data_IF_436499284802
#
_entry.id   IF_436499284802
#
_cell.length_a   1.000
_cell.length_b   1.000
_cell.length_c   1.000
_cell.angle_alpha   90.00
_cell.angle_beta   90.00
_cell.angle_gamma   90.00
#
_symmetry.space_group_name_H-M   'P 1'
#
loop_
_entity.id
_entity.type
_entity.pdbx_description
1 polymer ?
#
# COMPACT_ATOMS: atom_id res chain seq x y z
N UNK A 1 63.08 -8.00 55.73
CA UNK A 1 61.66 -8.16 54.65
C UNK A 1 62.58 -8.08 53.76
N UNK A 2 63.10 -8.63 53.17
CA UNK A 2 62.47 -9.43 52.10
C UNK A 2 62.04 -8.82 50.64
N UNK A 3 62.59 -9.04 49.21
CA UNK A 3 63.08 -10.17 49.01
C UNK A 3 64.05 -9.73 47.97
N UNK A 4 65.25 -9.88 47.36
CA UNK A 4 65.86 -10.18 46.26
C UNK A 4 65.08 -10.49 44.91
N UNK A 5 65.88 -9.70 43.91
CA UNK A 5 65.97 -10.15 42.05
C UNK A 5 66.42 -11.78 42.01
N UNK A 6 64.98 -11.99 40.97
CA UNK A 6 65.46 -13.00 40.05
C UNK A 6 65.10 -13.31 38.93
N UNK A 7 66.82 -12.88 38.03
CA UNK A 7 66.47 -12.56 36.65
C UNK A 7 66.68 -13.81 36.49
N UNK A 8 65.64 -15.07 35.12
CA UNK A 8 66.10 -16.22 34.55
C UNK A 8 65.37 -15.96 33.31
N UNK A 9 66.14 -16.23 32.18
CA UNK A 9 66.54 -16.41 30.83
C UNK A 9 65.29 -16.83 29.86
N UNK A 10 65.59 -16.17 28.73
CA UNK A 10 65.75 -16.61 27.59
C UNK A 10 64.90 -17.69 27.31
N UNK A 11 63.25 -18.15 26.49
CA UNK A 11 63.04 -18.87 25.56
C UNK A 11 62.66 -18.77 23.84
N UNK A 12 63.62 -18.73 23.01
CA UNK A 12 63.36 -18.84 21.76
C UNK A 12 62.39 -19.21 21.57
N UNK A 13 61.34 -19.01 20.96
CA UNK A 13 59.78 -18.89 20.57
C UNK A 13 59.43 -18.55 18.61
N UNK A 14 60.43 -18.61 17.92
CA UNK A 14 60.01 -18.26 16.49
C UNK A 14 58.81 -18.93 16.07
N UNK A 15 57.72 -17.76 16.45
CA UNK A 15 56.87 -17.86 15.91
C UNK A 15 56.78 -17.05 14.30
N UNK A 16 57.11 -17.71 13.41
CA UNK A 16 56.70 -17.67 12.03
C UNK A 16 55.21 -16.54 11.53
N UNK A 17 55.62 -15.73 11.92
CA UNK A 17 54.09 -14.69 11.02
C UNK A 17 54.03 -14.75 9.57
N UNK A 18 52.89 -15.88 9.47
CA UNK A 18 52.21 -15.51 8.06
C UNK A 18 51.75 -14.58 7.58
N UNK A 19 51.27 -13.31 7.14
CA UNK A 19 50.91 -12.63 7.05
C UNK A 19 49.70 -13.26 6.17
N UNK A 20 48.71 -13.11 7.06
CA UNK A 20 47.19 -13.58 6.07
C UNK A 20 46.79 -12.44 5.84
N UNK A 21 47.03 -12.27 4.20
CA UNK A 21 46.50 -10.94 3.23
C UNK A 21 45.00 -11.33 2.96
N UNK A 22 44.10 -10.34 4.31
CA UNK A 22 43.05 -10.45 3.94
C UNK A 22 42.96 -9.93 2.84
N UNK A 23 42.32 -10.26 1.49
CA UNK A 23 41.51 -9.75 0.21
C UNK A 23 40.16 -9.31 0.51
N UNK A 24 39.97 -8.09 1.34
CA UNK A 24 39.02 -6.96 0.89
C UNK A 24 38.97 -7.13 0.08
N UNK A 25 38.14 -7.34 -0.68
CA UNK A 25 37.20 -7.59 -1.83
C UNK A 25 36.28 -6.49 -1.93
N UNK A 26 36.70 -5.68 -2.42
CA UNK A 26 36.00 -4.00 -2.27
C UNK A 26 35.29 -4.31 -2.86
N UNK A 27 33.94 -4.66 -2.45
CA UNK A 27 32.72 -4.76 -3.81
C UNK A 27 32.55 -3.32 -4.45
N UNK A 28 33.22 -3.09 -5.52
CA UNK A 28 33.02 -2.00 -6.23
C UNK A 28 31.59 -2.37 -6.88
N UNK A 29 31.14 -1.14 -6.35
CA UNK A 29 29.23 -0.69 -7.20
C UNK A 29 29.64 -0.44 -8.42
N UNK A 30 28.99 -1.36 -9.26
CA UNK A 30 28.82 -1.69 -10.62
C UNK A 30 28.30 0.30 -11.02
N UNK A 31 27.41 0.27 -10.34
CA UNK A 31 27.04 1.64 -10.76
C UNK A 31 27.45 3.15 -10.46
N UNK A 32 28.66 2.78 -9.68
CA UNK A 32 29.52 3.90 -9.91
C UNK A 32 30.36 4.30 -10.72
N UNK A 33 30.57 3.59 -11.41
CA UNK A 33 31.33 3.68 -12.96
C UNK A 33 30.05 4.22 -14.05
N UNK A 34 28.72 3.80 -13.65
CA UNK A 34 27.99 3.51 -14.92
C UNK A 34 27.28 5.16 -15.36
N UNK A 35 27.82 5.49 -16.77
CA UNK A 35 27.10 6.27 -17.12
C UNK A 35 25.69 6.81 -17.45
N UNK A 36 25.27 7.65 -16.82
CA UNK A 36 23.71 7.69 -17.08
C UNK A 36 22.80 9.47 -17.88
N UNK A 37 22.25 9.31 -18.19
CA UNK A 37 21.87 10.70 -18.45
C UNK A 37 21.37 11.64 -17.74
N UNK A 38 21.03 11.24 -16.37
CA UNK A 38 20.96 12.55 -15.05
C UNK A 38 21.90 12.07 -14.40
N UNK A 39 22.07 12.68 -13.14
CA UNK A 39 22.70 12.14 -12.31
C UNK A 39 22.58 11.28 -11.19
N UNK A 40 20.72 10.66 -11.59
CA UNK A 40 20.59 9.45 -11.08
C UNK A 40 21.26 7.93 -11.24
N UNK A 41 22.21 7.25 -9.66
CA UNK A 41 22.80 6.26 -10.58
C UNK A 41 21.89 5.10 -9.92
N UNK A 42 20.88 5.38 -8.97
CA UNK A 42 19.97 4.02 -8.81
C UNK A 42 18.46 4.39 -8.65
N UNK A 43 17.87 3.84 -9.29
CA UNK A 43 16.39 4.27 -9.19
C UNK A 43 15.39 2.62 -8.07
N UNK A 44 15.32 3.03 -6.89
CA UNK A 44 14.21 2.13 -6.31
C UNK A 44 12.60 2.56 -6.51
N UNK A 45 12.05 2.38 -7.34
CA UNK A 45 10.60 1.86 -7.69
C UNK A 45 9.81 0.93 -6.53
N UNK A 46 9.02 2.04 -5.90
CA UNK A 46 8.02 1.72 -5.09
C UNK A 46 6.89 1.48 -5.73
N UNK A 47 6.22 0.38 -5.71
CA UNK A 47 4.63 -0.22 -6.40
C UNK A 47 4.03 0.09 -5.45
N UNK A 48 2.95 0.51 -4.86
CA UNK A 48 1.81 0.39 -3.99
C UNK A 48 0.68 -0.26 -5.07
N UNK A 49 0.06 -1.11 -4.20
CA UNK A 49 -1.27 -2.08 -4.93
C UNK A 49 -2.28 -0.91 -4.68
N UNK A 50 -3.53 -1.40 -5.58
CA UNK A 50 -4.59 -1.26 -5.44
C UNK A 50 -5.28 -0.51 -4.91
N UNK A 51 -5.29 0.61 -4.65
CA UNK A 51 -5.81 1.91 -4.17
C UNK A 51 -5.46 3.43 -4.45
N UNK A 52 -6.82 3.58 -4.83
CA UNK A 52 -6.83 5.15 -5.59
C UNK A 52 -6.43 6.34 -4.97
N UNK A 53 -6.19 7.51 -5.78
CA UNK A 53 -5.77 8.88 -5.58
C UNK A 53 -6.64 9.61 -4.78
N UNK A 54 -8.16 8.92 -4.49
CA UNK A 54 -8.62 9.71 -3.72
C UNK A 54 -8.90 9.03 -2.31
N UNK A 55 -8.15 7.97 -2.16
CA UNK A 55 -8.22 7.52 -1.01
C UNK A 55 -6.28 7.40 0.15
N UNK A 56 -5.80 7.97 -0.85
CA UNK A 56 -4.85 9.03 0.05
C UNK A 56 -5.00 9.87 -0.19
N UNK A 57 -5.17 10.73 -0.99
CA UNK A 57 -5.18 12.01 -1.13
C UNK A 57 -5.86 12.66 -1.74
N UNK A 58 -7.44 12.32 -1.29
CA UNK A 58 -8.33 12.77 -1.31
C UNK A 58 -8.68 14.76 -1.06
N UNK A 59 -8.53 14.58 0.89
CA UNK A 59 -8.56 16.06 0.87
C UNK A 59 -6.80 16.82 1.33
N UNK A 60 -5.90 16.43 0.14
CA UNK A 60 -4.73 17.03 0.38
C UNK A 60 -4.35 17.89 -0.30
N UNK A 61 -4.06 19.62 0.85
CA UNK A 61 -2.91 19.27 1.26
C UNK A 61 -3.23 19.67 2.85
N UNK A 62 -4.39 19.47 2.98
CA UNK A 62 -5.69 19.46 4.23
C UNK A 62 -5.70 17.97 5.01
N UNK A 63 -5.51 18.11 5.97
CA UNK A 63 -6.04 16.98 7.23
C UNK A 63 -6.59 17.62 8.68
N UNK A 64 -8.05 16.68 9.50
CA UNK A 64 -8.60 17.35 9.82
C UNK A 64 -7.79 17.66 11.82
N UNK A 65 -6.41 17.66 11.74
CA UNK A 65 -6.10 18.14 12.96
C UNK A 65 -6.70 17.50 14.15
N UNK A 66 -5.70 18.17 15.65
CA UNK A 66 -6.78 18.08 16.82
C UNK A 66 -7.20 16.82 17.49
N UNK A 67 -7.26 15.71 16.13
CA UNK A 67 -7.71 14.48 16.96
C UNK A 67 -6.59 13.75 18.17
N UNK A 68 -7.59 13.36 18.84
CA UNK A 68 -6.16 12.78 20.16
C UNK A 68 -5.56 11.44 19.99
N UNK A 69 -4.38 11.88 19.77
CA UNK A 69 -3.25 10.34 19.56
C UNK A 69 -3.14 10.32 17.94
N UNK A 70 -3.37 11.19 17.43
CA UNK A 70 -2.56 11.21 15.92
C UNK A 70 -2.41 12.60 15.50
N UNK A 71 -0.95 12.48 15.02
CA UNK A 71 0.21 13.54 14.61
C UNK A 71 -0.86 14.51 13.74
N UNK A 72 -0.33 15.97 13.82
CA UNK A 72 -0.75 16.63 13.29
C UNK A 72 -0.21 16.49 12.07
N UNK A 73 -0.78 17.01 10.90
CA UNK A 73 0.17 17.76 9.53
C UNK A 73 -0.46 19.17 8.96
N UNK A 74 0.95 20.00 8.69
CA UNK A 74 0.28 21.38 8.02
C UNK A 74 1.30 20.77 6.94
N UNK A 75 0.83 21.53 5.71
CA UNK A 75 1.60 21.49 4.71
C UNK A 75 2.19 23.22 4.80
N UNK A 76 3.22 22.77 3.91
CA UNK A 76 4.00 24.42 3.72
C UNK A 76 2.81 24.80 3.04
N UNK A 77 3.73 26.59 3.02
CA UNK A 77 3.10 28.10 2.67
C UNK A 77 3.41 27.57 0.90
N UNK A 78 2.04 27.56 -0.05
CA UNK A 78 2.68 27.48 -1.26
C UNK A 78 1.75 25.88 -1.61
N UNK A 79 1.70 25.05 -0.91
CA UNK A 79 1.53 23.89 -1.15
C UNK A 79 0.57 23.73 -2.48
N UNK A 80 0.38 23.18 -3.70
CA UNK A 80 -1.00 23.37 -4.40
C UNK A 80 -1.56 22.25 -4.03
N UNK A 81 -3.07 22.49 -4.25
CA UNK A 81 -4.38 21.48 -4.33
C UNK A 81 -4.14 20.68 -5.08
N UNK A 82 -4.79 19.65 -4.81
CA UNK A 82 -4.82 18.39 -5.77
C UNK A 82 -6.64 18.66 -6.34
N UNK A 83 -7.03 17.92 -7.63
CA UNK A 83 -8.14 17.51 -7.81
C UNK A 83 -8.82 16.39 -7.07
N UNK A 84 -9.22 16.59 -6.00
CA UNK A 84 -9.47 15.58 -4.75
C UNK A 84 -10.82 16.15 -4.43
N UNK A 85 -11.55 15.18 -3.08
CA UNK A 85 -12.21 15.33 -2.41
C UNK A 85 -12.50 16.56 -1.37
N UNK A 86 -13.69 17.54 -2.07
CA UNK A 86 -14.36 19.16 -1.58
C UNK A 86 -15.43 19.48 -1.69
N UNK A 87 -15.62 20.02 -1.01
CA UNK A 87 -17.37 20.64 -0.99
C UNK A 87 -18.28 19.47 -0.96
N UNK A 88 -18.88 19.68 -2.26
CA UNK A 88 -20.20 18.45 -2.80
C UNK A 88 -19.98 17.25 -2.09
N UNK A 89 -18.44 16.63 -3.34
CA UNK A 89 -18.21 15.44 -3.30
C UNK A 89 -17.99 14.83 -1.85
N UNK A 90 -17.85 15.98 -0.62
CA UNK A 90 -18.22 14.99 0.83
C UNK A 90 -18.97 15.40 1.32
N UNK A 91 -19.99 15.74 0.60
CA UNK A 91 -21.28 16.06 1.49
C UNK A 91 -22.39 15.72 0.57
N UNK A 92 -22.37 15.36 -0.53
CA UNK A 92 -23.04 15.16 -1.66
C UNK A 92 -23.15 14.54 -2.89
N UNK A 93 -21.97 13.19 -2.76
CA UNK A 93 -21.77 12.57 -3.51
C UNK A 93 -22.74 12.11 -4.10
N UNK A 94 -22.46 11.88 -5.65
CA UNK A 94 -23.20 10.87 -6.28
C UNK A 94 -23.60 9.97 -6.05
N UNK A 95 -22.52 9.00 -5.75
CA UNK A 95 -22.72 7.64 -4.80
C UNK A 95 -23.79 7.37 -3.62
N UNK A 96 -23.84 6.11 -3.31
CA UNK A 96 -25.18 5.87 -2.48
C UNK A 96 -24.50 6.15 -0.65
N UNK A 97 -23.06 6.41 -0.74
CA UNK A 97 -23.02 7.58 0.47
C UNK A 97 -21.64 8.25 0.16
N UNK A 98 -21.88 9.10 1.18
CA UNK A 98 -20.69 10.18 1.25
C UNK A 98 -18.96 9.55 1.49
N UNK A 99 -18.55 9.62 0.83
CA UNK A 99 -16.82 9.94 1.68
C UNK A 99 -16.44 9.95 3.01
N UNK A 100 -16.25 9.28 4.11
CA UNK A 100 -15.74 9.66 5.62
C UNK A 100 -14.36 9.59 5.51
N UNK A 101 -13.79 9.88 6.21
CA UNK A 101 -12.52 10.25 6.91
C UNK A 101 -12.28 9.08 7.26
N UNK A 102 -11.22 8.24 7.01
CA UNK A 102 -10.87 6.89 8.29
C UNK A 102 -9.86 7.37 9.04
N UNK A 103 -9.58 7.22 10.45
CA UNK A 103 -9.34 7.14 11.74
C UNK A 103 -8.01 6.42 11.91
N UNK A 104 -6.94 7.19 12.26
CA UNK A 104 -5.94 6.58 12.49
C UNK A 104 -5.39 4.69 13.32
N UNK A 105 -6.68 4.87 13.76
CA UNK A 105 -7.00 3.21 14.56
C UNK A 105 -7.55 2.54 13.05
N UNK A 106 -8.10 3.45 12.35
CA UNK A 106 -8.33 2.43 10.88
C UNK A 106 -7.76 2.44 9.37
N UNK A 107 -6.71 2.22 9.88
CA UNK A 107 -5.80 2.30 8.80
C UNK A 107 -5.01 1.14 8.22
N UNK A 108 -6.09 0.05 8.27
CA UNK A 108 -6.41 -1.39 7.53
C UNK A 108 -7.54 -1.54 7.04
N UNK A 109 -7.80 -0.96 5.99
CA UNK A 109 -8.97 -1.43 5.31
C UNK A 109 -8.98 -2.90 4.84
N UNK A 110 -10.35 -3.41 4.62
CA UNK A 110 -10.38 -4.71 3.65
C UNK A 110 -10.19 -4.44 2.46
N UNK A 111 -9.86 -5.03 1.67
CA UNK A 111 -9.41 -4.77 0.47
C UNK A 111 -11.03 -4.89 -0.69
N UNK A 112 -11.08 -3.80 -1.45
CA UNK A 112 -12.56 -3.72 -2.31
C UNK A 112 -12.20 -4.18 -3.57
N UNK A 113 -13.22 -4.93 -4.50
CA UNK A 113 -13.02 -5.57 -5.28
C UNK A 113 -12.41 -4.34 -6.67
N UNK A 114 -11.39 -4.88 -7.40
CA UNK A 114 -10.94 -4.31 -8.18
C UNK A 114 -10.44 -5.04 -9.49
N UNK A 115 -11.84 -6.05 -10.08
CA UNK A 115 -11.65 -6.84 -10.82
C UNK A 115 -12.56 -6.04 -11.96
N UNK A 116 -11.25 -5.76 -13.21
CA UNK A 116 -11.36 -5.44 -14.45
C UNK A 116 -12.96 -4.43 -14.55
N UNK A 117 -13.52 -5.77 -14.87
CA UNK A 117 -15.04 -5.30 -15.42
C UNK A 117 -15.59 -4.39 -14.40
N UNK A 118 -15.98 -5.05 -13.02
CA UNK A 118 -16.73 -4.04 -12.19
C UNK A 118 -16.01 -2.94 -11.76
N UNK A 119 -14.83 -2.10 -12.05
CA UNK A 119 -14.12 -1.25 -11.84
C UNK A 119 -14.66 -0.37 -13.22
N UNK A 120 -14.86 -0.86 -14.57
CA UNK A 120 -15.50 0.24 -15.20
C UNK A 120 -16.90 0.24 -15.39
N UNK A 121 -17.42 -0.88 -14.26
CA UNK A 121 -18.89 -0.81 -14.28
C UNK A 121 -19.15 0.52 -13.31
N UNK A 122 -17.84 0.81 -12.28
CA UNK A 122 -18.00 1.51 -11.30
C UNK A 122 -17.67 3.21 -11.90
N UNK A 123 -17.34 3.16 -13.06
CA UNK A 123 -16.84 4.46 -13.38
C UNK A 123 -18.32 5.05 -14.30
N UNK A 124 -19.32 4.13 -14.79
CA UNK A 124 -20.84 3.87 -15.02
C UNK A 124 -20.45 5.03 -16.28
N UNK A 125 -19.62 5.29 -17.35
CA UNK A 125 -20.12 6.07 -18.39
C UNK A 125 -19.42 7.51 -18.16
N UNK A 126 -18.35 7.28 -17.06
CA UNK A 126 -18.50 8.82 -16.83
C UNK A 126 -19.27 9.15 -15.16
N UNK A 127 -20.18 8.96 -14.86
CA UNK A 127 -21.23 8.86 -13.77
C UNK A 127 -20.23 9.15 -12.51
N UNK A 128 -19.63 7.95 -12.07
CA UNK A 128 -19.25 7.76 -11.23
C UNK A 128 -19.61 7.82 -9.86
N UNK A 129 -21.18 6.88 -9.95
CA UNK A 129 -22.04 6.76 -9.00
C UNK A 129 -22.41 5.24 -8.53
N UNK A 130 -21.66 4.76 -8.59
CA UNK A 130 -21.99 3.10 -9.05
C UNK A 130 -20.75 2.17 -7.86
N UNK A 131 -19.65 2.82 -7.35
CA UNK A 131 -18.81 2.19 -6.43
C UNK A 131 -18.92 1.38 -5.55
N UNK A 132 -20.05 1.88 -4.59
CA UNK A 132 -20.34 1.00 -3.66
C UNK A 132 -21.03 -0.32 -3.97
N UNK A 133 -21.75 -0.06 -5.48
CA UNK A 133 -22.56 -1.20 -6.14
C UNK A 133 -21.79 -2.25 -6.31
N UNK A 134 -20.62 -1.72 -7.49
CA UNK A 134 -19.49 -2.55 -7.94
C UNK A 134 -18.17 -2.87 -7.62
N UNK A 135 -17.56 -2.26 -6.91
CA UNK A 135 -16.52 -2.29 -6.33
C UNK A 135 -16.16 -1.78 -4.92
N UNK A 136 -17.32 -1.40 -3.84
CA UNK A 136 -17.45 -1.88 -2.64
C UNK A 136 -18.22 -2.61 -2.32
N UNK A 137 -18.64 -3.81 -2.95
CA UNK A 137 -19.51 -5.11 -2.55
C UNK A 137 -20.91 -4.69 -1.45
N UNK A 138 -21.50 -3.37 -1.04
CA UNK A 138 -22.01 -3.14 -0.34
C UNK A 138 -21.58 -3.08 0.79
N UNK A 139 -20.41 -3.72 1.24
CA UNK A 139 -19.73 -3.34 2.74
C UNK A 139 -19.88 -2.47 3.27
N UNK A 140 -19.92 -2.29 4.64
CA UNK A 140 -20.05 -1.43 5.43
C UNK A 140 -18.73 -0.67 5.56
N UNK A 141 -18.18 -0.14 6.51
CA UNK A 141 -16.78 0.38 7.37
C UNK A 141 -16.63 -0.63 8.07
N UNK A 142 -18.36 -1.15 9.21
CA UNK A 142 -17.96 -1.61 10.15
C UNK A 142 -17.56 -2.86 9.90
N UNK A 143 -18.43 -3.55 9.21
CA UNK A 143 -17.91 -5.02 8.47
C UNK A 143 -16.42 -5.32 7.52
N UNK A 144 -16.21 -4.04 6.86
CA UNK A 144 -14.39 -4.24 6.65
C UNK A 144 -13.86 -3.95 7.41
N UNK A 145 -13.79 -2.93 8.59
CA UNK A 145 -13.09 -3.20 9.61
C UNK A 145 -12.91 -4.65 10.92
N UNK A 146 -14.03 -4.81 10.30
CA UNK A 146 -14.19 -6.31 11.38
C UNK A 146 -13.67 -7.40 10.45
N UNK A 147 -13.48 -7.87 9.51
CA UNK A 147 -12.91 -8.71 8.28
C UNK A 147 -11.29 -8.33 8.75
N UNK A 148 -10.68 -7.46 8.84
CA UNK A 148 -9.25 -7.34 9.17
C UNK A 148 -8.79 -7.50 10.52
N UNK A 149 -9.72 -7.55 11.24
CA UNK A 149 -9.67 -7.79 12.99
C UNK A 149 -9.26 -6.12 13.36
N UNK A 150 -9.38 -5.08 12.67
CA UNK A 150 -9.90 -3.80 13.33
C UNK A 150 -11.35 -3.66 13.96
N UNK A 151 -11.25 -2.54 15.27
CA UNK A 151 -11.85 -1.99 15.59
C UNK A 151 -13.17 -1.52 14.69
N UNK A 152 -14.48 -1.76 15.00
CA UNK A 152 -15.85 -1.23 14.36
C UNK A 152 -15.22 0.78 14.98
N UNK A 153 -15.69 1.35 13.50
CA UNK A 153 -15.48 3.21 13.92
C UNK A 153 -16.33 3.21 15.38
N UNK A 154 -15.82 4.44 16.23
CA UNK A 154 -16.67 4.66 16.61
C UNK A 154 -17.26 6.07 16.62
N UNK A 155 -17.60 6.31 14.87
CA UNK A 155 -18.61 7.14 14.82
C UNK A 155 -18.42 6.95 13.36
N UNK A 156 -19.14 8.70 12.58
CA UNK A 156 -19.58 8.21 11.53
C UNK A 156 -21.12 8.64 11.11
N UNK A 157 -21.35 9.05 9.82
CA UNK A 157 -22.55 9.26 9.27
C UNK A 157 -22.91 8.40 7.97
N UNK A 158 -24.15 7.39 8.69
CA UNK A 158 -24.91 6.13 7.87
C UNK A 158 -25.52 6.88 5.80
N UNK A 159 -25.12 6.05 5.39
CA UNK A 159 -24.62 5.04 5.42
C UNK A 159 -22.97 5.18 5.21
N UNK A 160 -22.36 4.69 5.79
CA UNK A 160 -21.25 4.35 5.47
C UNK A 160 -20.18 3.15 4.55
N UNK A 161 -19.85 3.26 3.69
CA UNK A 161 -19.55 2.04 3.09
C UNK A 161 -17.29 2.28 2.84
N UNK A 162 -16.97 1.40 3.35
CA UNK A 162 -15.54 1.39 2.80
C UNK A 162 -14.83 1.67 1.68
N UNK A 163 -15.45 1.47 0.78
CA UNK A 163 -15.04 1.74 -0.68
C UNK A 163 -15.38 3.32 -1.22
N UNK A 164 -15.85 4.40 -0.22
CA UNK A 164 -15.64 5.83 -0.26
C UNK A 164 -14.88 5.99 0.68
N UNK A 165 -14.55 5.64 1.80
CA UNK A 165 -13.37 6.03 2.41
C UNK A 165 -12.32 6.57 2.21
N UNK A 166 -11.77 7.63 2.99
CA UNK A 166 -10.46 8.03 2.50
C UNK A 166 -9.22 8.77 3.92
N UNK A 167 -7.81 8.54 3.42
CA UNK A 167 -6.90 8.89 4.36
C UNK A 167 -6.75 10.07 4.43
N UNK A 168 -6.32 10.98 5.10
CA UNK A 168 -5.85 12.49 5.29
C UNK A 168 -3.88 12.29 5.70
N UNK A 169 -3.72 13.46 5.73
CA UNK A 169 -2.07 13.82 6.21
C UNK A 169 -1.73 13.35 7.83
N UNK A 170 -3.10 12.88 8.51
CA UNK A 170 -2.62 12.70 9.76
C UNK A 170 -2.39 10.51 10.16
N UNK A 171 -2.44 10.07 9.17
CA UNK A 171 -1.93 9.08 9.14
C UNK A 171 -0.79 8.40 8.44
N UNK A 172 0.28 9.30 7.38
CA UNK A 172 0.80 8.58 6.27
C UNK A 172 1.70 8.05 7.38
N UNK A 173 2.66 7.95 8.23
CA UNK A 173 3.57 7.91 9.15
C UNK A 173 2.86 6.36 9.55
N UNK A 174 2.18 5.82 9.69
CA UNK A 174 1.78 4.74 10.11
C UNK A 174 1.42 3.23 8.88
N UNK A 175 1.17 3.69 7.73
CA UNK A 175 1.16 2.75 6.91
C UNK A 175 2.48 2.22 6.25
N UNK A 176 3.37 3.56 6.27
CA UNK A 176 4.57 3.16 5.68
C UNK A 176 5.24 2.36 6.02
N UNK A 177 5.38 2.69 7.60
CA UNK A 177 5.78 1.16 9.00
C UNK A 177 5.20 0.36 8.84
N UNK A 178 4.18 0.00 8.74
CA UNK A 178 3.54 -1.47 8.51
C UNK A 178 3.49 -1.86 7.08
N UNK A 179 3.72 -1.67 6.14
CA UNK A 179 4.05 -1.80 4.76
C UNK A 179 5.44 -1.99 4.87
N UNK A 180 6.18 -1.87 5.06
CA UNK A 180 7.61 -2.22 5.53
C UNK A 180 7.96 -2.81 6.34
N UNK A 181 6.70 -3.46 7.37
CA UNK A 181 6.88 -4.62 8.02
C UNK A 181 6.56 -5.93 7.64
N UNK A 182 5.67 -6.06 6.31
CA UNK A 182 5.31 -7.21 5.65
C UNK A 182 4.17 -8.07 6.23
N UNK A 183 3.33 -6.84 6.81
CA UNK A 183 1.86 -7.26 6.99
C UNK A 183 0.76 -6.98 5.69
N UNK A 184 0.84 -8.25 4.90
CA UNK A 184 0.52 -7.88 3.84
C UNK A 184 -1.17 -7.91 3.81
N UNK A 185 -1.61 -7.03 3.04
CA UNK A 185 -3.25 -6.74 3.08
C UNK A 185 -3.84 -7.85 2.35
N UNK A 186 -3.57 -8.77 1.63
CA UNK A 186 -4.10 -10.37 1.16
C UNK A 186 -4.68 -11.08 2.80
N UNK A 187 -4.51 -10.57 4.19
CA UNK A 187 -5.48 -11.08 4.70
C UNK A 187 -7.00 -11.02 5.05
N UNK A 188 -7.24 -9.75 4.07
CA UNK A 188 -8.91 -9.69 4.03
C UNK A 188 -9.19 -11.01 2.75
N UNK A 189 -10.48 -11.41 3.59
CA UNK A 189 -11.40 -12.06 2.38
C UNK A 189 -11.33 -11.39 1.13
N UNK A 190 -10.96 -11.43 0.18
CA UNK A 190 -11.90 -11.09 -0.70
C UNK A 190 -13.06 -11.13 -1.61
N UNK A 191 -13.77 -10.48 -1.78
CA UNK A 191 -15.07 -10.14 -2.44
C UNK A 191 -14.93 -11.23 -2.91
N UNK A 192 -16.03 -11.97 -3.54
CA UNK A 192 -15.50 -12.95 -3.94
C UNK A 192 -15.83 -12.46 -5.58
N UNK A 193 -15.17 -12.59 -6.57
CA UNK A 193 -15.25 -11.99 -8.17
C UNK A 193 -16.34 -12.75 -8.53
N UNK A 194 -17.36 -12.12 -9.21
CA UNK A 194 -18.44 -12.77 -9.41
C UNK A 194 -17.95 -12.83 -10.97
N UNK A 195 -17.14 -13.85 -11.03
CA UNK A 195 -16.84 -13.95 -12.88
C UNK A 195 -18.07 -14.09 -13.37
N UNK A 196 -18.53 -13.34 -14.53
CA UNK A 196 -18.83 -13.20 -15.58
C UNK A 196 -17.57 -13.67 -16.74
N UNK A 197 -18.07 -14.89 -16.97
CA UNK A 197 -17.36 -15.67 -18.33
C UNK A 197 -17.83 -15.07 -19.46
N UNK A 198 -16.70 -14.06 -19.96
CA UNK A 198 -16.25 -13.38 -21.13
C UNK A 198 -15.26 -13.72 -21.97
N UNK A 199 -15.67 -15.36 -22.36
CA UNK A 199 -14.03 -15.68 -22.88
C UNK A 199 -13.85 -14.92 -24.34
N UNK A 200 -12.87 -14.09 -24.06
CA UNK A 200 -12.31 -13.56 -25.43
C UNK A 200 -10.75 -14.93 -25.28
N UNK A 201 -11.05 -15.76 -25.99
CA UNK A 201 -9.90 -16.58 -26.71
C UNK A 201 -10.06 -16.44 -27.37
N UNK A 202 -9.65 -15.46 -28.96
CA UNK A 202 -9.22 -15.89 -30.60
C UNK A 202 -8.26 -17.36 -30.78
N UNK A 203 -8.41 -18.64 -30.63
CA UNK A 203 -7.50 -19.36 -31.15
C UNK A 203 -8.34 -20.34 -32.25
N UNK A 204 -7.51 -19.94 -34.00
CA UNK A 204 -8.29 -20.50 -34.94
C UNK A 204 -8.31 -21.63 -34.84
N UNK A 205 -8.90 -22.66 -35.09
CA UNK A 205 -8.54 -24.23 -35.66
C UNK A 205 -10.10 -24.52 -36.42
N UNK A 206 -10.17 -24.57 -38.05
CA UNK A 206 -11.22 -25.67 -38.61
C UNK A 206 -11.04 -27.16 -38.10
N UNK A 207 -12.34 -27.94 -37.91
CA UNK A 207 -12.94 -28.53 -38.43
C UNK A 207 -14.04 -29.50 -37.48
N UNK A 208 -15.18 -30.12 -38.26
CA UNK A 208 -16.01 -30.84 -37.80
C UNK A 208 -17.41 -30.42 -37.38
N UNK A 209 -18.51 -30.46 -38.39
CA UNK A 209 -19.49 -30.70 -37.78
C UNK A 209 -20.38 -31.95 -37.26
N UNK A 210 -21.44 -31.80 -35.90
CA UNK A 210 -22.18 -33.01 -36.39
C UNK A 210 -23.02 -32.53 -35.26
N UNK A 211 -24.23 -31.42 -35.63
CA UNK A 211 -25.78 -32.18 -34.92
C UNK A 211 -25.59 -33.04 -33.88
N UNK A 212 -26.44 -32.72 -32.77
CA UNK A 212 -27.80 -33.23 -32.05
C UNK A 212 -28.82 -32.64 -31.24
N UNK A 213 -29.77 -32.18 -31.54
CA UNK A 213 -31.15 -31.91 -30.92
C UNK A 213 -30.88 -32.14 -29.14
N UNK A 214 -31.59 -31.54 -28.14
CA UNK A 214 -32.54 -32.19 -27.48
C UNK A 214 -32.42 -31.78 -25.80
N UNK A 215 -33.09 -30.69 -25.87
CA UNK A 215 -34.36 -30.54 -24.41
C UNK A 215 -33.90 -29.06 -23.54
#
# INVERSE_FOLDING_TARGET
>A
MLWKRLLLAMGAGALGLVPVISASGQVQDPAAFSRTATPIKHLVVIFQENVSFDHYFATYPFAANGTKGEPAFRAADGTPNVNGLNGPLLTNNPNLANPQRLSRDQALTCDQDHGYTDEQLAMDHGGMDMFVQKTGAGLTLAQCLAAVGNKAPAGGVSPNNAVMDYYDGNHQRRHVRRHLRGQRDDQCPRVPDRVLHGQLSGRGGAAGARDHLQR
#
